data_IF_567979460538
#
_entry.id   IF_567979460538
#
_cell.length_a   1.000
_cell.length_b   1.000
_cell.length_c   1.000
_cell.angle_alpha   90.00
_cell.angle_beta   90.00
_cell.angle_gamma   90.00
#
_symmetry.space_group_name_H-M   'P 1'
#
loop_
_entity.id
_entity.type
_entity.pdbx_description
1 polymer ?
#
# COMPACT_ATOMS: atom_id res chain seq x y z
N UNK A 1 -6.71 10.87 15.01
CA UNK A 1 -6.39 9.78 13.90
C UNK A 1 -6.74 8.65 14.14
N UNK A 2 -7.55 8.05 13.82
CA UNK A 2 -7.80 5.98 13.88
C UNK A 2 -7.36 5.19 13.07
N UNK A 3 -6.41 5.31 12.36
CA UNK A 3 -5.59 4.46 11.48
C UNK A 3 -4.60 3.69 12.15
N UNK A 4 -5.01 2.36 12.14
CA UNK A 4 -3.92 1.49 12.64
C UNK A 4 -3.71 0.83 11.51
N UNK A 5 -2.11 0.73 11.76
CA UNK A 5 -1.15 -0.29 11.03
C UNK A 5 -1.28 -1.82 11.42
N UNK A 6 -1.78 -2.55 10.50
CA UNK A 6 -1.58 -3.96 10.56
C UNK A 6 -0.52 -5.06 10.14
N UNK A 7 0.29 -4.98 10.93
CA UNK A 7 1.28 -5.91 10.76
C UNK A 7 1.15 -7.73 10.07
N UNK A 8 1.61 -7.33 8.29
CA UNK A 8 1.60 -8.74 8.19
C UNK A 8 3.08 -10.20 7.85
N UNK A 9 2.65 -10.95 8.34
CA UNK A 9 3.54 -11.87 8.14
C UNK A 9 2.77 -12.99 7.04
N UNK A 10 3.65 -12.73 5.75
CA UNK A 10 3.42 -13.76 4.52
C UNK A 10 4.27 -14.89 4.28
N UNK A 11 4.10 -15.55 4.49
CA UNK A 11 5.03 -16.88 3.91
C UNK A 11 4.73 -17.05 2.73
N UNK A 12 5.26 -17.54 1.78
CA UNK A 12 4.69 -17.64 0.89
C UNK A 12 5.87 -19.00 0.19
N UNK A 13 4.74 -19.75 -0.43
CA UNK A 13 5.41 -21.01 -1.09
C UNK A 13 5.66 -21.20 -2.81
N UNK A 14 6.96 -20.87 -3.36
CA UNK A 14 7.10 -20.75 -4.82
C UNK A 14 6.81 -21.86 -5.45
N UNK A 15 5.74 -23.07 -5.24
CA UNK A 15 5.26 -23.43 -5.76
C UNK A 15 4.14 -23.14 -6.42
N UNK A 16 3.58 -22.65 -5.37
CA UNK A 16 1.99 -22.21 -5.51
C UNK A 16 1.51 -21.33 -6.87
N UNK A 17 0.48 -21.56 -7.61
CA UNK A 17 0.14 -20.83 -8.75
C UNK A 17 -0.67 -19.55 -8.13
N UNK A 18 -0.83 -18.67 -8.90
CA UNK A 18 -1.02 -17.49 -8.36
C UNK A 18 -2.72 -17.31 -8.23
N UNK A 19 -3.38 -18.13 -8.58
CA UNK A 19 -4.94 -18.39 -8.27
C UNK A 19 -5.01 -19.01 -6.68
N UNK A 20 -3.99 -19.87 -6.41
CA UNK A 20 -3.63 -20.16 -4.89
C UNK A 20 -2.84 -19.63 -3.77
N UNK A 21 -1.90 -18.86 -4.32
CA UNK A 21 -1.23 -17.61 -3.86
C UNK A 21 -2.05 -16.83 -3.32
N UNK A 22 -2.59 -16.14 -4.13
CA UNK A 22 -4.17 -14.74 -4.29
C UNK A 22 -4.90 -15.40 -2.79
N UNK A 23 -5.66 -16.46 -2.83
CA UNK A 23 -5.91 -17.26 -2.26
C UNK A 23 -5.79 -17.59 -0.59
N UNK A 24 -4.06 -17.71 -0.91
CA UNK A 24 -3.48 -17.73 1.06
C UNK A 24 -3.42 -16.87 1.04
N UNK A 25 -2.96 -15.36 0.16
CA UNK A 25 -2.87 -14.09 0.99
C UNK A 25 -4.14 -14.00 1.55
N UNK A 26 -5.33 -13.71 0.73
CA UNK A 26 -6.61 -13.33 1.66
C UNK A 26 -7.25 -14.09 2.16
N UNK A 27 -6.88 -15.27 2.49
CA UNK A 27 -7.20 -15.66 4.26
C UNK A 27 -5.97 -15.00 5.24
N UNK A 28 -4.82 -15.08 5.12
CA UNK A 28 -4.22 -14.31 6.51
C UNK A 28 -4.45 -13.19 6.16
N UNK A 29 -4.87 -12.31 5.44
CA UNK A 29 -5.27 -11.07 5.72
C UNK A 29 -6.76 -11.32 6.76
N UNK A 30 -8.08 -11.62 6.32
CA UNK A 30 -8.89 -11.90 7.06
C UNK A 30 -8.63 -12.73 8.05
N UNK A 31 -7.80 -13.36 8.59
CA UNK A 31 -7.20 -13.39 9.57
C UNK A 31 -6.91 -12.32 10.74
N UNK A 32 -5.71 -11.36 10.06
CA UNK A 32 -5.05 -10.69 10.40
C UNK A 32 -6.38 -9.40 10.88
N UNK A 33 -7.12 -9.05 10.05
CA UNK A 33 -8.24 -8.32 9.93
C UNK A 33 -8.96 -8.31 11.64
N UNK A 34 -9.43 -9.46 11.88
CA UNK A 34 -9.80 -9.67 13.52
C UNK A 34 -9.39 -9.24 14.15
N UNK A 35 -8.08 -8.90 14.77
CA UNK A 35 -7.21 -8.22 15.29
C UNK A 35 -7.04 -6.82 15.20
N UNK A 36 -7.77 -5.96 14.03
CA UNK A 36 -7.47 -5.04 13.64
C UNK A 36 -7.34 -3.43 14.93
N UNK A 37 -8.31 -3.78 15.52
CA UNK A 37 -8.26 -3.00 17.06
C UNK A 37 -6.89 -2.68 18.05
N UNK A 38 -6.38 -3.90 17.65
CA UNK A 38 -5.10 -3.98 18.28
C UNK A 38 -3.70 -2.83 18.21
N UNK A 39 -3.54 -2.11 19.06
CA UNK A 39 -2.59 -0.93 18.34
C UNK A 39 -1.18 -1.80 17.98
N UNK A 40 -0.79 -1.22 17.01
CA UNK A 40 0.92 -1.44 16.31
C UNK A 40 1.83 -1.24 17.29
N UNK A 41 1.66 -0.36 17.93
CA UNK A 41 2.74 -0.13 18.68
C UNK A 41 2.47 -1.23 19.98
N UNK A 42 2.23 -1.60 20.37
CA UNK A 42 1.20 -2.18 21.78
C UNK A 42 1.84 -3.36 20.89
N UNK A 43 2.06 -3.93 19.88
CA UNK A 43 2.55 -5.54 18.95
C UNK A 43 4.30 -5.20 19.26
N UNK A 44 4.94 -3.69 19.03
CA UNK A 44 6.45 -3.47 18.85
C UNK A 44 6.76 -4.17 20.38
N UNK A 45 6.03 -3.33 21.06
CA UNK A 45 6.49 -3.28 22.54
C UNK A 45 6.84 -4.62 23.05
N UNK A 46 5.93 -5.50 22.46
CA UNK A 46 5.82 -6.93 22.72
C UNK A 46 7.51 -7.64 22.65
N UNK A 47 8.11 -7.03 21.08
CA UNK A 47 8.36 -7.60 20.10
C UNK A 47 10.18 -7.57 20.66
N UNK A 48 10.61 -8.69 20.51
CA UNK A 48 12.48 -9.24 21.27
C UNK A 48 13.51 -7.55 20.73
N UNK A 49 13.30 -7.34 19.87
CA UNK A 49 14.37 -6.07 19.05
C UNK A 49 12.71 -5.35 18.80
N UNK A 50 12.70 -4.22 20.26
CA UNK A 50 12.11 -3.03 20.22
C UNK A 50 12.95 -2.12 18.98
N UNK A 51 14.13 -1.87 19.10
CA UNK A 51 14.69 -1.05 18.24
C UNK A 51 14.64 -1.10 16.86
N UNK A 52 14.83 -2.32 16.62
CA UNK A 52 14.77 -2.74 14.85
C UNK A 52 14.18 -3.99 14.66
N UNK A 53 12.58 -3.94 14.75
CA UNK A 53 11.29 -5.22 14.46
C UNK A 53 11.76 -5.42 13.23
N UNK A 54 12.20 -6.80 12.81
CA UNK A 54 12.60 -7.19 11.50
C UNK A 54 10.96 -7.13 10.55
N UNK A 55 10.09 -6.82 10.79
CA UNK A 55 9.08 -7.20 9.61
C UNK A 55 8.20 -5.78 9.14
N UNK A 56 9.11 -4.51 9.40
CA UNK A 56 8.50 -3.25 8.92
C UNK A 56 9.35 -2.54 8.25
N UNK A 57 9.43 -3.57 6.77
CA UNK A 57 10.28 -3.31 5.97
C UNK A 57 9.66 -2.65 4.60
N UNK A 58 8.30 -3.30 4.64
CA UNK A 58 7.30 -2.75 3.91
C UNK A 58 5.54 -2.18 3.88
N UNK A 59 5.25 -1.40 3.91
CA UNK A 59 3.90 -1.03 3.69
C UNK A 59 3.16 -0.69 2.62
N UNK A 60 2.03 -1.13 2.55
CA UNK A 60 0.84 -0.89 1.73
C UNK A 60 0.02 -0.40 1.77
N UNK A 61 -0.80 0.47 1.13
CA UNK A 61 -1.51 1.19 1.16
C UNK A 61 -2.49 1.34 -0.39
N UNK A 62 -3.65 1.52 0.44
CA UNK A 62 -4.93 1.12 -0.92
C UNK A 62 -5.78 2.30 -0.32
N UNK A 63 -5.79 3.44 -1.58
CA UNK A 63 -6.76 4.07 -1.30
C UNK A 63 -7.86 4.41 -2.68
N UNK A 64 -9.26 4.15 -2.51
CA UNK A 64 -10.05 4.00 -3.42
C UNK A 64 -11.02 5.36 -3.22
N UNK A 65 -10.98 6.21 -4.11
CA UNK A 65 -11.86 7.45 -4.02
C UNK A 65 -13.13 8.07 -4.88
N UNK A 66 -14.03 8.33 -4.64
CA UNK A 66 -14.82 8.88 -5.79
C UNK A 66 -14.51 10.53 -5.79
N UNK A 67 -13.58 11.14 -6.39
CA UNK A 67 -13.60 12.44 -6.83
C UNK A 67 -14.48 13.41 -7.69
N UNK A 68 -15.65 13.46 -7.17
CA UNK A 68 -17.19 14.19 -8.02
C UNK A 68 -16.14 15.77 -7.77
N UNK A 69 -15.88 16.13 -8.75
CA UNK A 69 -15.16 17.50 -9.17
C UNK A 69 -16.02 18.97 -8.62
N UNK A 70 -17.00 18.63 -7.95
CA UNK A 70 -18.00 19.84 -6.85
C UNK A 70 -17.90 18.94 -5.46
N UNK A 71 -17.66 18.39 -4.66
CA UNK A 71 -17.49 18.11 -3.66
C UNK A 71 -16.59 18.47 -2.49
N UNK A 72 -15.47 18.67 -3.06
CA UNK A 72 -14.19 18.52 -2.33
C UNK A 72 -13.94 20.35 -1.79
N UNK A 73 -14.54 21.22 -2.24
CA UNK A 73 -14.81 22.84 -2.34
C UNK A 73 -15.47 22.94 -0.47
N UNK A 74 -14.85 22.92 0.58
CA UNK A 74 -15.49 23.48 1.67
C UNK A 74 -15.20 25.09 1.86
N UNK A 75 -16.30 26.04 2.06
CA UNK A 75 -16.43 27.02 2.02
C UNK A 75 -16.57 27.50 3.54
N UNK A 76 -15.73 28.67 4.07
CA UNK A 76 -15.62 28.79 5.49
C UNK A 76 -15.56 30.06 5.17
N UNK A 77 -16.60 31.26 4.84
CA UNK A 77 -16.98 32.63 4.74
C UNK A 77 -17.19 32.49 3.01
N UNK A 78 -16.10 33.91 2.65
CA UNK A 78 -15.87 34.18 0.94
C UNK A 78 -14.65 33.14 0.35
N UNK A 79 -13.94 31.81 1.64
CA UNK A 79 -12.64 31.59 1.47
C UNK A 79 -13.23 29.88 0.87
N UNK A 80 -12.27 29.69 -0.27
CA UNK A 80 -12.78 28.34 -0.72
C UNK A 80 -11.34 27.15 -0.12
N UNK A 81 -11.38 26.41 0.51
CA UNK A 81 -10.29 25.20 0.71
C UNK A 81 -10.87 24.32 -0.31
N UNK A 82 -9.77 23.82 -1.19
CA UNK A 82 -9.83 22.65 -1.63
C UNK A 82 -9.31 21.00 -0.63
N UNK A 83 -10.22 20.42 -0.67
CA UNK A 83 -9.49 19.02 -0.52
C UNK A 83 -8.10 18.03 -1.04
N UNK A 84 -7.31 18.50 -0.84
CA UNK A 84 -6.22 17.88 -1.54
C UNK A 84 -6.46 16.31 -1.07
N UNK A 85 -6.06 15.48 -1.62
CA UNK A 85 -5.85 13.79 -1.26
C UNK A 85 -4.59 14.04 -0.60
N UNK A 86 -4.07 14.00 0.83
CA UNK A 86 -3.31 14.89 1.08
C UNK A 86 -2.23 13.37 1.14
N UNK A 87 -1.05 12.91 0.12
CA UNK A 87 0.46 12.39 0.65
C UNK A 87 1.03 13.23 1.91
N UNK A 88 0.91 12.58 3.14
CA UNK A 88 1.58 13.13 4.49
C UNK A 88 3.21 13.52 4.32
N UNK A 89 3.55 14.57 4.15
CA UNK A 89 4.52 15.07 4.59
C UNK A 89 4.61 15.58 5.46
N UNK A 90 5.69 14.93 6.31
CA UNK A 90 5.77 14.83 7.56
C UNK A 90 6.21 16.42 8.37
N UNK A 91 6.87 16.73 7.51
CA UNK A 91 7.37 18.49 7.52
C UNK A 91 7.81 18.83 6.14
N UNK A 92 8.21 20.06 6.29
CA UNK A 92 9.38 20.89 4.90
C UNK A 92 10.31 20.39 4.49
N UNK A 93 10.90 19.86 5.58
CA UNK A 93 12.72 19.38 5.48
C UNK A 93 12.84 18.05 5.84
N UNK A 94 11.88 17.36 6.37
CA UNK A 94 12.29 15.86 6.27
C UNK A 94 11.34 14.83 5.82
N UNK A 95 11.53 14.50 4.54
CA UNK A 95 11.16 12.80 4.00
C UNK A 95 11.95 11.92 4.62
N UNK A 96 11.48 11.88 5.73
CA UNK A 96 12.37 10.62 6.90
C UNK A 96 11.07 9.25 6.39
N UNK A 97 11.44 8.54 5.26
CA UNK A 97 10.66 7.29 5.49
C UNK A 97 10.66 6.73 6.72
N UNK A 98 9.41 6.46 7.20
CA UNK A 98 9.64 5.26 8.55
C UNK A 98 9.43 4.35 7.71
N UNK A 99 9.37 3.58 6.83
CA UNK A 99 9.48 2.32 6.28
C UNK A 99 10.75 2.07 5.20
N UNK A 100 11.01 1.35 5.04
CA UNK A 100 12.07 1.18 3.77
C UNK A 100 11.96 1.40 2.53
N UNK A 101 10.28 0.75 2.31
CA UNK A 101 9.95 0.60 1.15
C UNK A 101 8.09 0.91 1.48
N UNK A 102 7.33 1.59 0.38
CA UNK A 102 6.23 1.85 0.61
C UNK A 102 5.57 2.22 -0.63
N UNK A 103 4.39 1.27 -0.97
CA UNK A 103 3.70 1.32 -2.19
C UNK A 103 1.91 1.76 -1.71
N UNK A 104 1.94 2.82 -2.57
CA UNK A 104 0.54 3.58 -2.58
C UNK A 104 0.16 3.27 -3.89
N UNK A 105 -1.31 2.12 -3.72
CA UNK A 105 -2.26 2.25 -4.85
C UNK A 105 -3.46 2.97 -5.02
N UNK A 106 -3.84 3.60 -5.64
CA UNK A 106 -5.23 4.79 -5.92
C UNK A 106 -5.79 4.16 -7.05
N UNK A 107 -6.82 3.87 -6.46
CA UNK A 107 -8.10 4.16 -7.46
C UNK A 107 -9.05 5.06 -7.49
N UNK A 108 -8.98 6.02 -8.79
CA UNK A 108 -10.30 6.91 -8.96
C UNK A 108 -10.96 6.53 -9.87
N UNK A 109 -12.35 5.95 -9.14
CA UNK A 109 -13.52 5.31 -10.08
C UNK A 109 -14.10 6.00 -10.74
N UNK A 110 -13.74 7.55 -10.65
CA UNK A 110 -14.40 8.22 -12.15
C UNK A 110 -14.05 7.69 -13.27
N UNK A 111 -12.53 8.31 -13.19
CA UNK A 111 -11.61 7.96 -14.40
C UNK A 111 -11.38 6.28 -14.62
N UNK A 112 -11.81 5.26 -13.10
CA UNK A 112 -11.46 3.74 -13.48
C UNK A 112 -10.12 4.03 -13.72
N UNK A 113 -9.60 4.69 -13.14
CA UNK A 113 -7.72 5.19 -13.48
C UNK A 113 -7.18 4.04 -12.41
N UNK A 114 -6.20 3.16 -12.31
CA UNK A 114 -5.52 3.04 -11.12
C UNK A 114 -4.33 3.41 -11.33
N UNK A 115 -3.27 4.27 -10.22
CA UNK A 115 -2.20 4.63 -10.19
C UNK A 115 -1.41 3.97 -8.97
N UNK A 116 0.00 4.09 -9.11
CA UNK A 116 0.70 3.49 -7.77
C UNK A 116 1.51 4.50 -7.72
N UNK A 117 1.89 4.85 -6.78
CA UNK A 117 2.83 5.69 -6.10
C UNK A 117 3.87 4.86 -4.83
N UNK A 118 5.09 5.24 -4.85
CA UNK A 118 6.56 4.83 -4.23
C UNK A 118 6.99 5.81 -3.18
N UNK A 119 7.02 5.66 -2.11
CA UNK A 119 7.96 5.98 -1.66
C UNK A 119 8.80 4.90 -0.56
N UNK A 120 10.32 5.91 -0.62
CA UNK A 120 11.51 4.36 -0.22
C UNK A 120 12.58 4.79 -0.07
N UNK A 121 13.14 4.45 1.51
CA UNK A 121 14.55 5.11 1.85
C UNK A 121 15.63 5.00 1.25
N UNK A 122 16.11 6.46 0.98
CA UNK A 122 17.24 6.52 0.40
C UNK A 122 18.51 6.70 1.11
N UNK A 123 18.49 5.91 2.09
CA UNK A 123 19.61 5.79 2.88
C UNK A 123 20.08 3.94 2.56
N UNK A 124 18.73 3.03 2.22
CA UNK A 124 19.08 2.33 1.39
C UNK A 124 18.74 1.64 0.09
N UNK A 125 18.20 2.71 -0.85
CA UNK A 125 18.12 2.72 -2.28
C UNK A 125 18.23 3.21 -2.79
N UNK A 126 19.23 3.04 -3.89
CA UNK A 126 19.45 4.56 -5.00
C UNK A 126 18.12 4.69 -6.06
N UNK A 127 17.38 5.77 -6.95
CA UNK A 127 16.63 6.04 -7.97
C UNK A 127 16.79 5.02 -8.42
N UNK A 128 18.07 4.50 -9.41
CA UNK A 128 18.10 3.68 -10.24
C UNK A 128 17.28 2.15 -9.95
N UNK A 129 17.87 2.18 -8.68
CA UNK A 129 16.76 0.92 -8.02
C UNK A 129 15.54 0.44 -7.58
N UNK A 130 14.75 1.97 -7.33
CA UNK A 130 13.77 2.27 -6.99
C UNK A 130 12.87 1.57 -8.29
N UNK A 131 13.59 2.23 -9.62
CA UNK A 131 13.17 2.50 -11.09
C UNK A 131 13.01 1.19 -10.93
N UNK A 132 13.56 0.45 -10.96
CA UNK A 132 13.85 -1.55 -11.43
C UNK A 132 13.34 -2.01 -10.93
N UNK A 133 13.00 -1.98 -9.25
CA UNK A 133 12.07 -2.50 -8.45
C UNK A 133 10.37 -2.16 -9.31
N UNK A 134 10.29 -1.09 -9.61
CA UNK A 134 8.91 -0.88 -9.92
C UNK A 134 8.60 -1.19 -11.60
N UNK A 135 9.69 -1.40 -12.33
CA UNK A 135 9.49 -2.05 -13.72
C UNK A 135 9.33 -3.48 -13.31
N UNK A 136 9.98 -4.05 -12.48
CA UNK A 136 9.98 -5.33 -12.23
C UNK A 136 7.78 -5.48 -11.80
N UNK A 137 7.75 -4.86 -10.82
CA UNK A 137 6.77 -5.24 -10.17
C UNK A 137 5.41 -4.87 -11.31
N UNK A 138 5.53 -3.70 -12.35
CA UNK A 138 4.57 -3.72 -13.06
C UNK A 138 4.48 -4.73 -14.36
N UNK A 139 5.67 -5.12 -14.64
CA UNK A 139 6.04 -6.50 -15.57
C UNK A 139 5.01 -7.82 -14.49
N UNK A 140 5.18 -8.45 -13.29
CA UNK A 140 4.79 -8.74 -12.67
C UNK A 140 3.64 -8.75 -12.59
N UNK A 141 2.99 -7.67 -12.85
CA UNK A 141 1.41 -7.69 -12.53
C UNK A 141 0.64 -8.14 -13.51
N UNK A 142 1.37 -7.15 -14.91
CA UNK A 142 0.81 -7.45 -16.14
C UNK A 142 0.58 -8.89 -16.58
N UNK A 143 1.85 -9.98 -16.27
CA UNK A 143 1.85 -11.22 -16.46
C UNK A 143 1.22 -12.03 -15.91
N UNK A 144 0.63 -11.39 -14.57
CA UNK A 144 -0.41 -12.54 -14.24
C UNK A 144 -1.99 -12.21 -14.24
N UNK A 145 -1.89 -10.96 -14.88
CA UNK A 145 -3.48 -10.17 -15.57
C UNK A 145 -3.84 -11.09 -16.48
N UNK A 146 -2.51 -10.35 -17.61
CA UNK A 146 -3.04 -11.23 -18.67
C UNK A 146 -3.05 -12.53 -18.96
N UNK A 147 -2.36 -13.30 -18.38
CA UNK A 147 -2.37 -14.54 -17.86
C UNK A 147 -4.02 -15.17 -17.71
N UNK A 148 -4.64 -14.53 -16.27
CA UNK A 148 -6.14 -14.86 -15.76
C UNK A 148 -6.75 -14.39 -16.64
N UNK A 149 -7.09 -13.14 -17.59
CA UNK A 149 -7.82 -13.43 -19.27
C UNK A 149 -8.39 -14.50 -20.05
N UNK A 150 -7.14 -14.78 -20.32
CA UNK A 150 -7.06 -16.31 -21.07
C UNK A 150 -7.52 -17.43 -20.96
N UNK A 151 -7.47 -17.67 -19.69
CA UNK A 151 -7.83 -18.70 -18.67
C UNK A 151 -9.33 -18.82 -18.50
N UNK A 152 -9.82 -18.05 -17.99
CA UNK A 152 -11.18 -17.47 -17.71
C UNK A 152 -12.56 -18.15 -19.23
N UNK A 153 -11.94 -18.17 -20.00
CA UNK A 153 -12.40 -18.30 -21.87
C UNK A 153 -12.56 -19.95 -21.71
N UNK A 154 -12.76 -20.90 -20.55
CA UNK A 154 -12.80 -21.83 -21.08
C UNK A 154 -15.02 -22.80 -20.99
N UNK A 155 -15.47 -22.72 -21.25
CA UNK A 155 -16.84 -22.85 -21.29
C UNK A 155 -17.21 -23.93 -20.67
#
# INVERSE_FOLDING_TARGET
MFVNAIPLRCQLDPHLSFYELTKHVRDIMINCIKYSYFPLQRILNQHPNISNPVFLDISFEFISSMTKDEENEIMIGDSRFCLIPYSIKISEDEIMSKFDFILSFQHDLNLNEFSCTTNASLDLFNAETICIIIQRLQTMLHEQFTFFDCTTNKP
#
